data_IF_450492845332
#
_entry.id   IF_450492845332
#
_cell.length_a   1.000
_cell.length_b   1.000
_cell.length_c   1.000
_cell.angle_alpha   90.00
_cell.angle_beta   90.00
_cell.angle_gamma   90.00
#
_symmetry.space_group_name_H-M   'P 1'
#
loop_
_entity.id
_entity.type
_entity.pdbx_description
1 polymer ?
#
# COMPACT_ATOMS: atom_id res chain seq x y z
N UNK A 1 -19.56 0.13 0.43
CA UNK A 1 -19.92 -0.52 1.59
C UNK A 1 -18.48 -0.70 2.99
N UNK A 2 -19.74 -1.06 3.83
CA UNK A 2 -18.61 -0.30 5.22
C UNK A 2 -17.81 -1.02 5.53
N UNK A 3 -17.27 -1.03 6.84
CA UNK A 3 -16.76 -1.79 7.45
C UNK A 3 -17.35 -3.45 7.61
N UNK A 4 -16.67 -4.40 7.83
CA UNK A 4 -17.15 -5.48 7.91
C UNK A 4 -17.43 -6.11 9.21
N UNK A 5 -15.91 -5.99 10.24
CA UNK A 5 -15.81 -6.07 11.49
C UNK A 5 -15.40 -5.07 12.34
N UNK A 6 -15.42 -4.88 13.35
CA UNK A 6 -14.53 -3.79 14.28
C UNK A 6 -14.06 -4.08 15.87
N UNK A 7 -12.89 -3.38 16.43
CA UNK A 7 -12.86 -3.58 17.92
C UNK A 7 -12.29 -2.06 18.22
N UNK A 8 -13.06 -1.53 19.16
CA UNK A 8 -12.83 -0.05 19.19
C UNK A 8 -12.70 -0.27 20.50
N UNK A 9 -11.25 0.23 21.49
CA UNK A 9 -11.14 0.73 23.26
C UNK A 9 -10.67 2.35 23.15
N UNK A 10 -10.09 2.66 23.91
CA UNK A 10 -9.62 3.96 24.57
C UNK A 10 -8.26 4.14 23.80
N UNK A 11 -7.69 3.01 23.32
CA UNK A 11 -6.14 2.90 23.03
C UNK A 11 -6.42 2.51 21.18
N UNK A 12 -6.79 1.95 20.88
CA UNK A 12 -6.73 1.75 19.33
C UNK A 12 -8.55 1.42 18.98
N UNK A 13 -8.06 1.52 17.77
CA UNK A 13 -9.53 0.66 16.56
C UNK A 13 -8.69 0.29 15.65
N UNK A 14 -9.22 -0.99 15.39
CA UNK A 14 -8.97 -1.98 14.27
C UNK A 14 -10.53 -2.00 13.60
N UNK A 15 -10.13 -2.10 12.50
CA UNK A 15 -11.13 -2.40 11.24
C UNK A 15 -11.26 -3.38 10.22
N UNK A 16 -11.79 -4.02 9.77
CA UNK A 16 -11.87 -4.94 8.37
C UNK A 16 -12.85 -4.56 7.10
N UNK A 17 -11.97 -4.41 6.18
CA UNK A 17 -12.93 -3.51 5.29
C UNK A 17 -11.99 -3.11 4.39
N UNK A 18 -12.78 -2.38 3.21
CA UNK A 18 -11.93 -1.64 2.49
C UNK A 18 -11.03 -0.65 2.97
N UNK A 19 -9.82 -0.32 2.86
CA UNK A 19 -8.68 0.49 3.57
C UNK A 19 -9.07 2.11 2.79
N UNK A 20 -10.02 2.11 1.66
CA UNK A 20 -10.20 3.35 0.74
C UNK A 20 -11.33 4.01 1.98
N UNK A 21 -12.56 3.40 1.51
CA UNK A 21 -13.40 3.33 2.56
C UNK A 21 -13.02 3.70 4.29
N UNK A 22 -12.59 3.10 4.69
CA UNK A 22 -12.16 3.60 6.28
C UNK A 22 -11.54 4.83 6.22
N UNK A 23 -10.19 5.11 5.65
CA UNK A 23 -9.63 6.34 4.94
C UNK A 23 -10.89 7.42 4.98
N UNK A 24 -11.77 7.29 3.99
CA UNK A 24 -12.55 8.38 3.78
C UNK A 24 -13.56 8.57 5.01
N UNK A 25 -13.56 7.87 5.88
CA UNK A 25 -14.54 8.44 7.03
C UNK A 25 -13.05 9.01 8.24
N UNK A 26 -12.01 9.04 7.57
CA UNK A 26 -11.07 9.99 8.37
C UNK A 26 -11.08 11.38 8.15
N UNK A 27 -10.54 12.49 9.34
CA UNK A 27 -10.54 14.03 9.07
C UNK A 27 -9.12 13.73 8.10
N UNK A 28 -9.11 15.08 6.90
CA UNK A 28 -8.17 15.42 6.01
C UNK A 28 -7.38 15.71 7.05
N UNK A 29 -5.51 15.59 7.48
CA UNK A 29 -4.94 15.65 7.94
C UNK A 29 -4.97 15.06 9.53
N UNK A 30 -5.23 14.54 9.72
CA UNK A 30 -5.45 13.59 11.40
C UNK A 30 -4.58 12.51 11.18
N UNK A 31 -3.69 12.68 10.51
CA UNK A 31 -2.57 10.93 10.82
C UNK A 31 -1.93 11.40 10.79
N UNK A 32 -0.93 10.71 11.86
CA UNK A 32 0.75 11.75 12.17
C UNK A 32 2.05 10.40 11.51
N UNK A 33 1.17 9.20 11.26
CA UNK A 33 2.41 8.42 11.10
C UNK A 33 1.31 7.22 10.33
N UNK A 34 1.66 6.56 9.66
CA UNK A 34 1.30 5.27 8.71
C UNK A 34 2.05 4.22 8.31
N UNK A 35 2.29 3.13 8.31
CA UNK A 35 3.12 2.07 7.91
C UNK A 35 2.52 0.83 7.27
N UNK A 36 2.46 0.42 6.84
CA UNK A 36 1.63 -0.58 5.58
C UNK A 36 2.48 -0.86 4.52
N UNK A 37 2.00 -2.24 4.06
CA UNK A 37 2.80 -3.40 2.76
C UNK A 37 1.81 -3.16 1.93
N UNK A 38 1.65 -2.97 0.68
CA UNK A 38 1.01 -3.04 -0.12
C UNK A 38 0.99 -4.47 -1.08
N UNK A 39 0.04 -5.60 -1.38
CA UNK A 39 0.22 -6.24 -2.38
C UNK A 39 1.34 -6.34 -3.05
N UNK A 40 2.11 -7.36 -3.63
CA UNK A 40 3.41 -7.31 -4.28
C UNK A 40 2.86 -7.68 -5.53
N UNK A 41 2.28 -7.09 -6.45
CA UNK A 41 1.95 -6.85 -7.63
C UNK A 41 1.41 -8.17 -8.46
N UNK A 42 0.38 -8.93 -7.73
CA UNK A 42 0.03 -10.38 -7.91
C UNK A 42 0.77 -11.73 -7.54
N UNK A 43 1.59 -11.62 -6.76
CA UNK A 43 2.04 -12.46 -5.86
C UNK A 43 1.05 -13.43 -5.17
N UNK A 44 0.40 -13.04 -4.42
CA UNK A 44 -0.57 -13.23 -3.60
C UNK A 44 -1.93 -12.82 -3.78
N UNK A 45 -3.10 -13.66 -3.83
CA UNK A 45 -4.59 -13.53 -3.85
C UNK A 45 -4.42 -13.44 -2.27
N UNK A 46 -5.22 -12.15 -1.73
CA UNK A 46 -5.86 -12.15 -0.29
C UNK A 46 -7.25 -12.38 -0.03
N UNK A 47 -8.07 -12.07 -0.97
CA UNK A 47 -9.68 -12.42 -1.37
C UNK A 47 -10.12 -12.25 -2.29
N UNK A 48 -11.47 -12.66 -2.31
CA UNK A 48 -12.27 -12.83 -3.60
C UNK A 48 -12.95 -11.11 -4.27
N UNK A 49 -12.52 -10.54 -3.53
CA UNK A 49 -13.27 -8.81 -3.80
C UNK A 49 -12.78 -8.01 -5.26
N UNK A 50 -13.33 -7.69 -6.34
CA UNK A 50 -12.78 -6.98 -7.51
C UNK A 50 -12.49 -5.81 -7.02
N UNK A 51 -12.44 -5.53 -5.59
CA UNK A 51 -11.63 -4.11 -4.76
C UNK A 51 -10.04 -4.49 -4.20
N UNK A 52 -10.03 -5.49 -4.62
CA UNK A 52 -8.46 -5.96 -3.97
C UNK A 52 -7.67 -5.88 -4.86
N UNK A 53 -6.68 -5.48 -4.70
CA UNK A 53 -5.10 -4.82 -5.42
C UNK A 53 -4.58 -6.36 -5.70
N UNK A 54 -4.73 -7.35 -5.12
CA UNK A 54 -4.18 -8.22 -5.13
C UNK A 54 -5.08 -9.21 -6.63
N UNK A 55 -6.05 -8.66 -6.96
CA UNK A 55 -7.02 -9.45 -7.78
C UNK A 55 -6.76 -8.62 -9.38
N UNK A 56 -5.58 -7.82 -9.74
CA UNK A 56 -5.69 -7.03 -10.74
C UNK A 56 -4.86 -7.67 -11.70
N UNK A 57 -5.69 -7.65 -12.77
CA UNK A 57 -4.91 -8.58 -13.86
C UNK A 57 -3.83 -8.15 -14.50
N UNK A 58 -2.61 -7.42 -14.17
CA UNK A 58 -1.79 -6.78 -14.28
C UNK A 58 -1.37 -5.80 -13.94
N UNK A 59 -0.21 -5.61 -13.92
CA UNK A 59 0.84 -4.58 -13.37
C UNK A 59 0.34 -3.41 -13.02
N UNK A 60 0.05 -2.33 -14.74
CA UNK A 60 -0.52 -1.12 -15.11
C UNK A 60 -1.57 -1.13 -14.08
N UNK A 61 -2.81 -1.96 -14.03
CA UNK A 61 -4.18 -1.64 -13.82
C UNK A 61 -3.47 -1.62 -12.17
N UNK A 62 -3.06 -2.44 -11.35
CA UNK A 62 -2.52 -2.43 -10.19
C UNK A 62 -2.14 -0.77 -9.54
N UNK A 63 -1.53 -0.54 -10.72
CA UNK A 63 -1.27 0.80 -10.07
C UNK A 63 -2.15 2.01 -9.71
N UNK A 64 -3.03 1.79 -10.89
CA UNK A 64 -4.02 2.77 -11.41
C UNK A 64 -5.18 2.25 -10.20
N UNK A 65 -5.58 1.27 -9.85
CA UNK A 65 -6.02 0.94 -8.50
C UNK A 65 -5.49 1.55 -6.91
N UNK A 66 -3.92 1.33 -7.02
CA UNK A 66 -3.21 1.49 -5.82
C UNK A 66 -3.19 3.38 -5.61
N UNK A 67 -3.32 4.21 -6.60
CA UNK A 67 -3.40 5.96 -6.77
C UNK A 67 -4.54 5.96 -6.16
N UNK A 68 -5.32 5.42 -5.95
CA UNK A 68 -6.78 6.05 -4.94
C UNK A 68 -6.54 5.35 -3.81
N UNK A 69 -5.33 4.69 -3.34
CA UNK A 69 -5.09 4.53 -1.77
C UNK A 69 -4.21 5.33 -1.71
N UNK A 70 -3.25 5.66 -2.25
CA UNK A 70 -1.76 6.59 -2.04
C UNK A 70 -2.64 8.21 -1.76
N UNK A 71 -3.42 8.51 -2.78
CA UNK A 71 -4.46 9.47 -2.39
C UNK A 71 -5.21 10.15 -1.34
N UNK A 72 -6.23 9.08 -1.16
CA UNK A 72 -6.26 8.46 0.24
C UNK A 72 -5.74 9.14 1.64
N UNK A 73 -4.39 8.25 1.37
CA UNK A 73 -3.30 8.51 2.38
C UNK A 73 -3.06 9.93 2.61
N UNK A 74 -3.26 10.72 0.97
CA UNK A 74 -1.97 11.76 1.30
C UNK A 74 -3.02 12.79 1.78
N UNK A 75 -4.13 12.51 1.66
CA UNK A 75 -5.47 13.55 2.15
C UNK A 75 -5.27 13.70 3.75
N UNK A 76 -5.89 12.25 4.33
CA UNK A 76 -5.21 11.95 6.05
C UNK A 76 -4.52 12.18 6.62
N UNK A 77 -3.40 12.36 6.13
CA UNK A 77 -2.12 12.23 6.20
C UNK A 77 -1.49 13.82 6.60
N UNK A 78 -1.08 14.30 7.80
CA UNK A 78 -1.15 15.85 7.76
C UNK A 78 0.24 16.29 7.89
N UNK A 79 0.22 17.18 7.24
CA UNK A 79 1.50 17.72 5.91
C UNK A 79 2.56 17.98 7.06
N UNK A 80 3.57 17.63 6.68
CA UNK A 80 5.21 17.41 7.16
C UNK A 80 5.41 16.03 8.19
N UNK A 81 4.23 15.10 7.85
CA UNK A 81 4.46 13.87 8.41
C UNK A 81 4.72 12.64 7.41
N UNK A 82 4.88 11.46 7.87
CA UNK A 82 5.42 10.40 7.01
C UNK A 82 4.73 9.47 7.08
N UNK A 83 4.51 8.36 5.96
CA UNK A 83 4.20 7.19 5.58
C UNK A 83 5.78 6.18 5.31
N UNK A 84 5.60 4.91 5.69
CA UNK A 84 6.39 4.27 5.94
C UNK A 84 5.83 3.03 4.92
N UNK A 85 6.36 2.39 3.52
CA UNK A 85 5.64 1.78 2.94
C UNK A 85 6.83 0.51 2.68
N UNK A 86 6.63 -0.73 3.16
CA UNK A 86 7.20 -1.77 3.12
C UNK A 86 7.05 -2.46 2.23
N UNK A 87 8.54 -3.29 0.86
CA UNK A 87 8.08 -3.83 0.30
C UNK A 87 9.77 -4.13 -0.53
N UNK A 88 9.45 -4.95 -1.49
CA UNK A 88 10.59 -5.33 -2.08
C UNK A 88 10.58 -5.66 -3.84
N UNK A 89 11.95 -5.45 -4.30
CA UNK A 89 11.47 -6.33 -5.75
C UNK A 89 10.94 -7.40 -6.10
N UNK A 90 10.19 -7.22 -7.37
CA UNK A 90 9.15 -8.39 -7.52
C UNK A 90 9.83 -9.39 -8.65
N UNK A 91 9.74 -10.39 -8.42
CA UNK A 91 10.28 -11.16 -9.62
C UNK A 91 9.71 -11.41 -10.56
N UNK A 92 9.83 -11.28 -11.74
CA UNK A 92 9.03 -10.92 -13.00
C UNK A 92 9.21 -12.24 -13.82
N UNK A 93 8.30 -13.06 -13.09
CA UNK A 93 8.40 -14.58 -13.03
C UNK A 93 7.16 -15.19 -13.99
N UNK A 94 7.16 -14.43 -15.20
CA UNK A 94 6.14 -14.98 -15.93
C UNK A 94 7.05 -14.79 -17.76
N UNK A 95 7.99 -14.78 -17.46
CA UNK A 95 9.00 -14.44 -19.23
C UNK A 95 10.23 -15.53 -19.60
N UNK A 96 10.15 -16.43 -18.38
CA UNK A 96 11.74 -17.35 -18.01
C UNK A 96 12.74 -16.47 -17.62
N UNK A 97 13.21 -15.12 -17.78
CA UNK A 97 14.33 -14.21 -17.12
C UNK A 97 14.27 -14.24 -15.99
N UNK A 98 15.31 -14.33 -15.34
CA UNK A 98 16.23 -14.60 -14.07
C UNK A 98 16.02 -12.70 -13.74
N UNK A 99 15.04 -12.19 -14.11
CA UNK A 99 14.78 -10.81 -14.08
C UNK A 99 13.84 -9.91 -12.56
N UNK A 100 14.18 -9.16 -12.42
CA UNK A 100 13.07 -8.45 -10.64
C UNK A 100 12.87 -7.28 -11.83
N UNK A 101 11.55 -6.81 -11.61
CA UNK A 101 10.60 -5.35 -11.22
C UNK A 101 10.98 -4.41 -10.31
N UNK A 102 11.63 -3.60 -10.49
CA UNK A 102 11.74 -2.26 -9.47
C UNK A 102 10.10 -1.95 -9.00
N UNK A 103 9.88 -2.72 -8.25
CA UNK A 103 8.60 -2.16 -7.71
C UNK A 103 8.66 -1.58 -6.55
N UNK A 104 9.84 -1.21 -5.48
CA UNK A 104 9.94 -0.36 -4.99
C UNK A 104 9.84 1.25 -5.58
N UNK A 105 10.69 1.68 -6.84
CA UNK A 105 10.89 2.32 -7.26
C UNK A 105 9.61 3.11 -8.36
N UNK A 106 9.12 1.99 -8.53
CA UNK A 106 7.49 2.30 -9.05
C UNK A 106 6.28 2.71 -8.24
N UNK A 107 6.47 2.44 -6.35
CA UNK A 107 5.54 2.86 -5.76
C UNK A 107 5.98 4.15 -5.15
N UNK A 108 7.50 4.92 -5.34
CA UNK A 108 8.06 6.22 -5.19
C UNK A 108 7.57 6.80 -6.19
N UNK A 109 7.65 6.60 -7.39
CA UNK A 109 6.92 7.35 -8.79
C UNK A 109 5.24 7.80 -8.41
N UNK A 110 4.75 6.69 -8.46
CA UNK A 110 3.30 6.49 -7.79
C UNK A 110 3.25 7.76 -6.68
N UNK A 111 3.89 7.86 -5.50
CA UNK A 111 3.61 8.65 -3.86
C UNK A 111 4.11 9.99 -4.65
N UNK A 112 4.54 10.15 -5.58
CA UNK A 112 5.61 11.39 -6.18
C UNK A 112 4.35 12.63 -6.85
N UNK A 113 3.86 11.57 -7.60
CA UNK A 113 2.87 11.69 -8.60
C UNK A 113 1.23 12.29 -7.62
N UNK A 114 0.94 11.88 -6.59
CA UNK A 114 0.23 11.84 -5.72
C UNK A 114 0.66 13.21 -4.87
N UNK A 115 1.47 13.59 -4.80
CA UNK A 115 1.82 14.24 -4.12
C UNK A 115 2.87 14.24 -2.99
N UNK A 116 3.17 13.23 -2.65
CA UNK A 116 4.31 12.97 -1.70
C UNK A 116 5.85 13.16 -1.83
N UNK A 117 6.42 13.50 -1.03
CA UNK A 117 8.26 13.75 -1.76
C UNK A 117 8.72 12.29 -0.71
N UNK A 118 9.76 12.05 -1.89
CA UNK A 118 10.38 10.43 -1.33
C UNK A 118 11.36 11.27 -0.34
N UNK A 119 11.71 11.07 1.07
CA UNK A 119 12.42 11.16 2.24
C UNK A 119 13.94 10.17 1.97
N UNK A 120 13.57 9.23 1.72
CA UNK A 120 14.77 8.01 1.90
C UNK A 120 14.08 6.59 2.13
N UNK A 121 14.66 5.75 1.92
CA UNK A 121 14.77 4.22 2.06
C UNK A 121 15.86 3.65 3.34
N UNK A 122 15.35 2.65 3.63
CA UNK A 122 15.96 1.77 4.70
C UNK A 122 15.85 0.56 4.08
N UNK A 123 17.04 -0.93 4.14
CA UNK A 123 16.75 -1.79 3.86
C UNK A 123 16.85 -2.82 5.33
N UNK A 124 15.78 -3.66 4.73
CA UNK A 124 15.64 -4.93 6.44
C UNK A 124 16.41 -5.80 5.76
N UNK A 125 17.54 -6.07 6.27
CA UNK A 125 18.57 -7.40 6.53
C UNK A 125 17.59 -8.50 7.30
N UNK A 126 17.40 -9.29 6.67
CA UNK A 126 16.86 -10.80 7.25
C UNK A 126 17.98 -12.05 6.13
N UNK A 127 18.43 -12.82 7.70
CA UNK A 127 19.08 -13.58 7.03
C UNK A 127 18.55 -14.90 6.18
N UNK A 128 19.05 -15.45 5.08
CA UNK A 128 18.66 -15.98 3.76
C UNK A 128 17.93 -17.44 4.35
N UNK A 129 18.59 -17.62 4.95
CA UNK A 129 18.04 -19.23 5.72
C UNK A 129 16.91 -19.27 6.66
N UNK A 130 16.60 -18.10 7.61
CA UNK A 130 15.85 -17.92 8.40
C UNK A 130 14.57 -18.54 7.99
#
# INVERSE_FOLDING_TARGET
>A
MGVLDSRVTDKYAIYNGDCIEGMQSLKTGSIHFSTYSPPFGGLYQYSSSDRDLSNCNNYEQFFEHYAYCVRELARVTMPGRITAVHCMDVPASNSGTDSLIDFPGDIIRLHEREGWRFTGRRMIWKEPLA
#
